data_IF_275926100916
#
_entry.id   IF_275926100916
#
_cell.length_a   1.000
_cell.length_b   1.000
_cell.length_c   1.000
_cell.angle_alpha   90.00
_cell.angle_beta   90.00
_cell.angle_gamma   90.00
#
_symmetry.space_group_name_H-M   'P 1'
#
loop_
_entity.id
_entity.type
_entity.pdbx_description
1 polymer ?
#
# COMPACT_ATOMS: atom_id res chain seq x y z
N UNK A 1 -20.26 11.86 82.88
CA UNK A 1 -20.02 12.84 83.30
C UNK A 1 -19.97 13.76 82.50
N UNK A 2 -20.95 14.69 81.91
CA UNK A 2 -20.96 16.05 81.27
C UNK A 2 -19.81 16.51 80.36
N UNK A 3 -20.10 16.20 78.97
CA UNK A 3 -20.57 17.44 77.75
C UNK A 3 -19.63 19.05 78.44
N UNK A 4 -19.31 18.66 76.91
CA UNK A 4 -19.39 20.30 76.68
C UNK A 4 -18.87 20.51 74.91
N UNK A 5 -20.24 20.45 74.46
CA UNK A 5 -20.16 21.30 73.43
C UNK A 5 -19.50 22.11 72.02
N UNK A 6 -19.57 21.57 70.96
CA UNK A 6 -19.58 22.38 69.71
C UNK A 6 -19.70 24.17 69.62
N UNK A 7 -18.11 24.24 68.76
CA UNK A 7 -18.59 25.54 68.03
C UNK A 7 -17.66 25.21 66.69
N UNK A 8 -18.55 25.59 65.69
CA UNK A 8 -18.07 25.48 64.21
C UNK A 8 -17.11 26.81 63.53
N UNK A 9 -16.34 26.48 62.83
CA UNK A 9 -16.44 27.29 61.40
C UNK A 9 -15.78 26.26 60.52
N UNK A 10 -16.63 26.97 59.33
CA UNK A 10 -16.34 26.67 58.25
C UNK A 10 -15.24 26.89 57.28
N UNK A 11 -14.12 26.49 56.79
CA UNK A 11 -13.00 26.65 56.01
C UNK A 11 -13.21 25.49 54.44
N UNK A 12 -14.57 26.06 53.42
CA UNK A 12 -14.54 25.62 52.65
C UNK A 12 -13.21 26.28 51.62
N UNK A 13 -12.27 25.33 51.21
CA UNK A 13 -11.21 25.28 50.15
C UNK A 13 -11.33 24.84 49.14
N UNK A 14 -11.87 25.48 48.09
CA UNK A 14 -12.48 24.99 47.03
C UNK A 14 -11.27 24.41 46.19
N UNK A 15 -10.57 23.15 45.97
CA UNK A 15 -9.85 22.63 45.04
C UNK A 15 -10.66 22.64 43.87
N UNK A 16 -10.49 23.65 42.98
CA UNK A 16 -11.12 23.43 41.89
C UNK A 16 -10.44 22.54 40.60
N UNK A 17 -11.34 21.75 40.22
CA UNK A 17 -10.54 20.51 39.01
C UNK A 17 -8.67 20.92 38.65
N UNK A 18 -8.26 20.68 38.82
CA UNK A 18 -7.12 20.81 37.14
C UNK A 18 -7.54 19.44 36.32
N UNK A 19 -8.94 20.13 35.74
CA UNK A 19 -9.28 19.09 34.80
C UNK A 19 -8.06 19.43 33.56
N UNK A 20 -7.17 18.41 33.09
CA UNK A 20 -6.19 18.85 32.04
C UNK A 20 -7.02 18.88 31.04
N UNK A 21 -6.67 20.35 30.18
CA UNK A 21 -7.46 21.07 29.68
C UNK A 21 -6.40 19.90 28.84
N UNK A 22 -7.00 18.81 27.52
CA UNK A 22 -6.07 18.42 26.35
C UNK A 22 -5.83 19.44 25.56
N UNK A 23 -4.79 20.03 24.94
CA UNK A 23 -4.53 20.86 24.25
C UNK A 23 -5.60 19.98 23.01
N UNK A 24 -6.96 20.35 22.54
CA UNK A 24 -7.40 20.37 21.37
C UNK A 24 -6.50 20.89 20.76
N UNK A 25 -5.34 20.14 19.85
CA UNK A 25 -4.94 21.05 18.53
C UNK A 25 -6.03 21.33 18.03
N UNK A 26 -5.83 22.83 17.84
CA UNK A 26 -7.03 23.22 17.01
C UNK A 26 -6.69 22.69 15.44
N UNK A 27 -7.59 22.19 15.01
CA UNK A 27 -7.79 21.62 13.66
C UNK A 27 -7.16 22.61 12.84
N UNK A 28 -6.24 23.01 12.54
CA UNK A 28 -5.44 23.90 11.76
C UNK A 28 -6.40 23.53 10.27
N UNK A 29 -6.80 24.56 10.07
CA UNK A 29 -7.26 24.16 8.49
C UNK A 29 -6.48 23.90 7.35
N UNK A 30 -6.58 22.48 7.45
CA UNK A 30 -4.90 21.90 7.11
C UNK A 30 -4.74 22.49 5.32
N UNK A 31 -5.94 22.58 4.77
CA UNK A 31 -6.14 23.57 3.12
C UNK A 31 -5.01 24.91 2.90
N UNK A 32 -5.26 25.37 4.49
CA UNK A 32 -4.34 26.60 4.09
C UNK A 32 -2.96 26.87 4.84
N UNK A 33 -2.14 25.94 4.59
CA UNK A 33 -0.43 25.61 5.24
C UNK A 33 0.24 26.41 3.52
N UNK A 34 1.39 26.55 4.43
CA UNK A 34 1.95 27.33 2.55
C UNK A 34 2.52 26.47 1.13
N UNK A 35 2.61 25.26 1.59
CA UNK A 35 3.42 24.38 0.29
C UNK A 35 1.94 23.16 0.26
N UNK A 36 0.86 23.38 0.81
CA UNK A 36 -0.03 22.29 1.16
C UNK A 36 -1.19 22.28 -0.29
N UNK A 37 -0.69 21.57 -1.72
CA UNK A 37 -1.29 21.53 -2.48
C UNK A 37 -3.30 21.42 -2.27
N UNK A 38 -3.28 22.09 -3.39
CA UNK A 38 -5.59 22.33 -3.15
C UNK A 38 -5.70 21.19 -3.97
N UNK A 39 -4.99 20.69 -4.98
CA UNK A 39 -5.51 19.59 -5.91
C UNK A 39 -4.62 18.41 -5.84
N UNK A 40 -3.81 17.91 -5.46
CA UNK A 40 -2.97 17.05 -5.38
C UNK A 40 -3.65 16.25 -3.63
N UNK A 41 -3.63 15.01 -4.01
CA UNK A 41 -3.94 14.80 -2.65
C UNK A 41 -2.35 14.39 -1.75
N UNK A 42 -2.67 14.68 -0.54
CA UNK A 42 -2.00 14.34 0.42
C UNK A 42 -2.01 13.84 1.63
N UNK A 43 -1.56 13.04 2.57
CA UNK A 43 -2.30 12.88 4.15
C UNK A 43 -2.75 13.99 4.91
N UNK A 44 -3.53 14.07 5.47
CA UNK A 44 -3.87 15.19 6.96
C UNK A 44 -2.33 15.33 7.52
N UNK A 45 -1.91 14.50 8.10
CA UNK A 45 -0.13 14.65 8.47
C UNK A 45 0.55 13.57 7.91
N UNK A 46 2.03 13.62 8.65
CA UNK A 46 2.94 12.90 8.54
C UNK A 46 3.85 12.21 6.88
N UNK A 47 4.36 11.44 6.75
CA UNK A 47 5.15 11.05 5.58
C UNK A 47 4.34 9.76 5.00
N UNK A 48 4.33 10.16 3.67
CA UNK A 48 3.95 9.24 2.46
C UNK A 48 4.56 8.95 1.64
N UNK A 49 4.56 8.24 0.84
CA UNK A 49 5.61 7.58 -0.17
C UNK A 49 4.31 6.71 -1.74
N UNK A 50 4.88 5.98 -2.15
CA UNK A 50 3.75 5.19 -3.41
C UNK A 50 2.66 5.24 -3.25
N UNK A 51 1.98 5.34 -4.22
CA UNK A 51 0.34 5.11 -4.09
C UNK A 51 0.27 3.88 -4.34
N UNK A 52 -0.88 3.50 -3.71
CA UNK A 52 -0.77 1.68 -3.46
C UNK A 52 -2.38 1.38 -3.71
N UNK A 53 -2.71 0.05 -4.59
CA UNK A 53 -3.75 -0.45 -4.04
C UNK A 53 -5.28 0.20 -4.90
N UNK A 54 -4.43 0.99 -5.89
CA UNK A 54 -5.50 2.17 -6.75
C UNK A 54 -6.74 0.73 -7.23
N UNK A 55 -7.78 1.31 -7.28
CA UNK A 55 -8.98 0.43 -7.19
C UNK A 55 -10.07 1.27 -7.18
N UNK A 56 -10.97 1.02 -8.76
CA UNK A 56 -12.10 1.86 -8.65
C UNK A 56 -13.17 0.27 -8.54
N UNK A 57 -14.49 0.50 -7.59
CA UNK A 57 -15.27 0.09 -7.03
C UNK A 57 -16.62 0.85 -6.88
N UNK A 58 -17.77 0.57 -7.69
CA UNK A 58 -18.99 0.73 -7.49
C UNK A 58 -19.24 2.61 -7.33
N UNK A 59 -18.57 3.28 -8.09
CA UNK A 59 -18.41 4.57 -8.42
C UNK A 59 -17.51 5.16 -7.50
N UNK A 60 -16.54 4.53 -6.73
CA UNK A 60 -15.66 4.88 -5.93
C UNK A 60 -14.01 4.28 -6.37
N UNK A 61 -13.36 5.89 -6.97
CA UNK A 61 -11.82 5.48 -6.77
C UNK A 61 -11.43 5.77 -5.38
N UNK A 62 -10.34 4.42 -4.86
CA UNK A 62 -9.96 4.27 -3.49
C UNK A 62 -8.14 4.50 -4.24
N UNK A 63 -7.71 5.12 -3.19
CA UNK A 63 -5.98 5.70 -3.24
C UNK A 63 -5.57 4.72 -2.00
N UNK A 64 -4.62 4.11 -1.98
CA UNK A 64 -4.42 3.59 -0.83
C UNK A 64 -2.65 4.46 -0.80
N UNK A 65 -2.24 4.60 0.11
CA UNK A 65 -0.35 4.98 0.06
C UNK A 65 0.35 4.27 0.92
N UNK A 66 1.52 3.99 0.55
CA UNK A 66 2.82 3.95 1.95
C UNK A 66 2.48 5.29 2.82
N UNK A 67 2.24 4.45 4.07
CA UNK A 67 2.13 5.73 5.24
C UNK A 67 2.58 5.82 6.49
N UNK A 68 3.63 6.28 7.05
CA UNK A 68 4.18 6.14 8.84
C UNK A 68 3.50 7.42 9.42
N UNK A 69 1.90 7.12 10.09
CA UNK A 69 1.72 7.88 10.62
C UNK A 69 2.11 8.33 12.29
N UNK A 70 3.80 7.72 12.42
CA UNK A 70 4.07 8.20 13.40
C UNK A 70 5.37 9.27 13.37
N UNK A 71 5.32 10.23 12.22
CA UNK A 71 6.07 10.95 11.43
C UNK A 71 6.30 11.31 10.43
N UNK A 72 6.80 12.76 9.96
CA UNK A 72 7.55 13.38 8.83
C UNK A 72 8.47 12.80 8.01
N UNK A 73 9.18 11.45 8.45
CA UNK A 73 9.92 10.72 7.33
C UNK A 73 9.58 9.08 7.25
N UNK A 74 10.23 8.63 6.59
CA UNK A 74 10.02 7.12 6.46
C UNK A 74 9.99 6.55 8.00
N UNK A 75 9.59 5.37 8.05
CA UNK A 75 9.71 5.02 9.21
C UNK A 75 8.48 3.51 8.71
N UNK A 76 8.09 2.68 9.78
CA UNK A 76 7.06 1.73 9.98
C UNK A 76 5.84 1.86 9.29
N UNK A 77 6.16 1.10 7.88
CA UNK A 77 5.05 1.62 6.53
C UNK A 77 3.69 0.94 6.60
N UNK A 78 2.94 1.92 7.11
CA UNK A 78 1.19 1.02 6.78
C UNK A 78 0.65 1.77 5.25
N UNK A 79 -0.37 0.82 4.84
CA UNK A 79 -1.64 1.76 3.74
C UNK A 79 -2.60 2.49 4.52
N UNK A 80 -2.13 3.86 3.92
CA UNK A 80 -3.12 4.93 3.95
C UNK A 80 -4.29 4.84 3.11
N UNK A 81 -5.41 5.40 3.60
CA UNK A 81 -6.35 5.33 2.17
C UNK A 81 -7.08 6.51 2.24
N UNK A 82 -7.31 6.58 1.20
CA UNK A 82 -8.41 8.06 0.66
C UNK A 82 -9.26 7.69 -0.25
N UNK A 83 -10.62 8.09 -0.66
CA UNK A 83 -11.58 7.62 -1.58
C UNK A 83 -11.87 8.86 -2.20
N UNK A 84 -12.51 8.79 -3.37
CA UNK A 84 -12.99 10.35 -4.30
C UNK A 84 -13.97 9.83 -5.48
N UNK A 85 -14.69 10.38 -5.70
CA UNK A 85 -15.94 10.11 -6.83
C UNK A 85 -15.49 10.67 -8.14
N UNK A 86 -14.27 11.46 -8.29
CA UNK A 86 -13.69 12.22 -9.60
C UNK A 86 -12.20 12.12 -9.47
N UNK A 87 -11.42 11.09 -8.69
CA UNK A 87 -10.25 11.55 -8.47
C UNK A 87 -9.47 12.88 -8.22
N UNK A 88 -10.18 13.94 -7.58
CA UNK A 88 -9.82 15.34 -7.30
C UNK A 88 -10.22 15.71 -5.91
N UNK A 89 -11.58 15.19 -5.42
CA UNK A 89 -11.62 15.82 -4.24
C UNK A 89 -11.90 14.52 -3.48
N UNK A 90 -10.76 14.16 -2.84
CA UNK A 90 -10.52 13.26 -1.79
C UNK A 90 -10.86 13.12 -0.09
N UNK A 91 -11.46 12.14 0.11
CA UNK A 91 -11.22 11.82 1.32
C UNK A 91 -10.93 11.04 1.95
N UNK A 92 -9.97 11.28 3.25
CA UNK A 92 -8.83 10.83 3.49
C UNK A 92 -9.71 9.33 4.78
N UNK A 93 -9.76 8.38 4.75
CA UNK A 93 -10.34 7.43 5.14
C UNK A 93 -9.18 6.51 6.49
N UNK A 94 -9.54 6.14 7.34
CA UNK A 94 -8.96 5.17 8.32
C UNK A 94 -7.89 4.20 7.78
N UNK A 95 -6.44 4.17 8.53
CA UNK A 95 -5.51 3.11 8.25
C UNK A 95 -5.83 1.81 7.61
N UNK A 96 -5.65 1.50 6.41
CA UNK A 96 -6.17 0.20 5.80
C UNK A 96 -5.40 -0.97 5.93
N UNK A 97 -4.37 -1.02 6.18
CA UNK A 97 -3.57 -1.82 6.91
C UNK A 97 -1.77 -1.41 7.71
N UNK A 98 -2.32 -1.98 8.86
CA UNK A 98 -0.78 -1.64 9.77
C UNK A 98 0.01 -3.19 9.95
N UNK A 99 1.15 -2.80 10.47
CA UNK A 99 2.40 -3.70 10.56
C UNK A 99 1.95 -5.24 11.44
N UNK A 100 2.34 -5.84 11.21
CA UNK A 100 2.42 -7.44 12.02
C UNK A 100 3.16 -8.07 12.65
N UNK A 101 3.36 -9.02 13.33
CA UNK A 101 4.92 -9.65 13.58
C UNK A 101 5.55 -10.41 12.01
N UNK A 102 4.62 -10.28 11.11
CA UNK A 102 5.34 -10.82 9.52
C UNK A 102 5.90 -9.39 9.36
N UNK A 103 5.72 -8.00 9.57
CA UNK A 103 6.75 -7.21 9.26
C UNK A 103 5.91 -5.53 9.01
N UNK A 104 6.47 -5.03 8.34
CA UNK A 104 5.79 -3.48 7.90
C UNK A 104 5.32 -3.90 6.73
N UNK A 105 4.10 -2.86 6.14
CA UNK A 105 3.46 -3.56 4.78
C UNK A 105 4.32 -2.03 4.05
N UNK A 106 4.58 -2.94 2.63
CA UNK A 106 5.18 -2.04 1.72
C UNK A 106 4.13 -2.24 0.55
N UNK A 107 4.21 -1.60 -0.48
CA UNK A 107 3.96 -1.38 -1.65
C UNK A 107 3.06 -2.82 -1.94
N UNK A 108 2.14 -2.18 -3.33
CA UNK A 108 1.04 -3.29 -3.79
C UNK A 108 0.49 -2.87 -4.26
N UNK A 109 -0.58 -3.57 -4.76
CA UNK A 109 -1.98 -3.37 -5.16
C UNK A 109 -3.09 -4.03 -5.08
N UNK A 110 -4.47 -3.61 -5.75
CA UNK A 110 -5.67 -4.25 -4.59
C UNK A 110 -6.22 -4.43 -6.72
N UNK A 111 -7.33 -5.52 -6.38
CA UNK A 111 -7.88 -6.44 -7.34
C UNK A 111 -9.65 -6.18 -6.61
N UNK A 112 -11.02 -6.36 -7.33
CA UNK A 112 -11.72 -6.98 -7.34
C UNK A 112 -12.10 -8.26 -7.70
N UNK A 113 -12.21 -9.04 -6.59
CA UNK A 113 -12.29 -10.22 -6.92
C UNK A 113 -13.89 -10.91 -7.40
N UNK A 114 -14.37 -10.85 -8.77
CA UNK A 114 -15.61 -10.76 -8.91
C UNK A 114 -16.40 -12.03 -8.70
N UNK A 115 -15.47 -12.93 -8.99
CA UNK A 115 -15.67 -14.32 -9.44
C UNK A 115 -15.52 -15.25 -7.81
N UNK A 116 -14.79 -14.54 -6.75
CA UNK A 116 -14.38 -15.25 -5.31
C UNK A 116 -13.93 -16.12 -5.87
N UNK A 117 -12.91 -16.22 -6.61
CA UNK A 117 -11.31 -17.13 -7.23
C UNK A 117 -10.95 -17.22 -5.98
N UNK A 118 -10.20 -16.31 -5.05
CA UNK A 118 -10.09 -15.97 -4.07
C UNK A 118 -10.74 -17.13 -2.59
N UNK A 119 -11.59 -16.82 -2.27
CA UNK A 119 -12.59 -17.54 -1.42
C UNK A 119 -13.06 -16.39 -0.26
N UNK A 120 -13.04 -15.44 -0.82
CA UNK A 120 -13.36 -14.61 0.55
C UNK A 120 -14.54 -13.95 0.18
N UNK A 121 -15.65 -13.76 -0.78
CA UNK A 121 -16.86 -13.13 -1.05
C UNK A 121 -16.44 -12.83 -2.46
N UNK A 122 -17.86 -13.00 -3.46
CA UNK A 122 -17.77 -12.22 -4.43
C UNK A 122 -17.80 -11.01 -4.22
N UNK A 123 -17.07 -10.05 -5.66
CA UNK A 123 -16.59 -8.91 -5.38
C UNK A 123 -15.51 -8.12 -3.83
N UNK A 124 -15.32 -8.93 -3.51
CA UNK A 124 -14.27 -8.57 -2.75
C UNK A 124 -13.15 -8.11 -2.87
N UNK A 125 -12.44 -6.76 -2.63
CA UNK A 125 -11.19 -6.20 -2.36
C UNK A 125 -10.44 -7.04 -2.20
N UNK A 126 -9.35 -7.44 -2.93
CA UNK A 126 -7.77 -8.35 -2.22
C UNK A 126 -7.17 -7.09 -2.63
N UNK A 127 -6.57 -6.81 -1.59
CA UNK A 127 -4.52 -6.28 -1.14
C UNK A 127 -3.74 -7.09 -1.79
N UNK A 128 -2.97 -7.20 -2.35
CA UNK A 128 -1.27 -7.56 -2.58
C UNK A 128 -0.55 -6.61 -2.48
N UNK A 129 0.35 -7.21 -1.37
CA UNK A 129 1.89 -6.24 -1.23
C UNK A 129 2.78 -7.25 -0.53
N UNK A 130 3.55 -6.16 -0.22
CA UNK A 130 5.13 -6.96 0.30
C UNK A 130 5.07 -6.67 1.58
N UNK A 131 5.39 -8.08 2.39
CA UNK A 131 5.62 -7.21 3.55
C UNK A 131 7.21 -7.59 3.54
N UNK A 132 7.71 -6.45 4.45
CA UNK A 132 9.22 -6.21 4.65
C UNK A 132 9.78 -6.39 6.05
N UNK A 133 10.44 -7.16 6.43
CA UNK A 133 10.76 -7.50 7.97
C UNK A 133 12.19 -7.60 8.20
N UNK A 134 12.64 -6.31 9.15
CA UNK A 134 13.66 -6.05 9.41
C UNK A 134 14.44 -6.38 10.03
N UNK A 135 14.20 -7.71 10.99
CA UNK A 135 15.05 -8.67 11.88
C UNK A 135 15.70 -9.22 10.65
N UNK A 136 14.97 -9.77 10.00
CA UNK A 136 14.99 -11.00 8.65
C UNK A 136 16.39 -9.97 7.84
N UNK A 137 16.10 -8.62 8.05
CA UNK A 137 17.04 -7.99 6.71
C UNK A 137 18.49 -7.85 7.39
N UNK A 138 18.29 -7.51 8.90
CA UNK A 138 19.38 -7.65 9.50
C UNK A 138 20.41 -8.57 9.81
N UNK A 139 19.87 -9.85 9.04
CA UNK A 139 19.98 -10.85 9.59
C UNK A 139 20.93 -11.33 8.32
N UNK A 140 20.90 -10.77 6.91
CA UNK A 140 21.22 -10.45 5.51
C UNK A 140 20.89 -12.24 4.78
N UNK A 141 19.62 -12.20 4.91
CA UNK A 141 19.41 -13.41 4.65
C UNK A 141 19.07 -13.39 3.18
N UNK A 142 18.67 -12.24 2.98
CA UNK A 142 17.85 -12.02 1.53
C UNK A 142 16.45 -12.22 1.61
N UNK A 143 15.80 -12.86 2.28
CA UNK A 143 14.51 -13.23 3.06
C UNK A 143 13.52 -12.60 3.56
N UNK A 144 13.74 -10.96 3.38
CA UNK A 144 12.74 -9.82 4.26
C UNK A 144 12.05 -9.52 3.67
N UNK A 145 11.94 -9.72 2.24
CA UNK A 145 10.75 -8.91 1.59
C UNK A 145 10.07 -10.56 1.24
N UNK A 146 8.39 -10.47 1.27
CA UNK A 146 7.63 -11.32 1.09
C UNK A 146 6.53 -11.02 0.68
N UNK A 147 5.51 -11.29 -0.20
CA UNK A 147 4.23 -11.20 -0.90
C UNK A 147 2.95 -11.81 0.02
N UNK A 148 2.31 -11.21 0.78
CA UNK A 148 1.06 -10.94 1.62
C UNK A 148 -0.22 -10.56 0.80
N UNK A 149 -1.47 -11.26 1.30
CA UNK A 149 -2.81 -11.15 0.69
C UNK A 149 -3.83 -10.57 2.21
N UNK A 150 -4.19 -9.22 1.74
CA UNK A 150 -5.63 -8.79 3.00
C UNK A 150 -6.85 -8.66 1.75
N UNK A 151 -7.97 -9.36 2.59
CA UNK A 151 -9.57 -8.56 1.81
C UNK A 151 -10.34 -8.03 2.23
N UNK A 152 -10.79 -7.08 1.79
CA UNK A 152 -12.23 -6.31 2.12
C UNK A 152 -13.11 -7.02 1.41
N UNK A 153 -14.96 -7.07 2.11
CA UNK A 153 -15.85 -7.39 2.14
C UNK A 153 -17.03 -5.97 2.51
N UNK A 154 -16.40 -5.16 2.63
CA UNK A 154 -17.16 -4.15 2.93
C UNK A 154 -16.64 -2.80 1.87
N UNK A 155 -16.48 -3.07 1.07
CA UNK A 155 -16.01 -1.66 -0.22
C UNK A 155 -14.81 -1.43 0.15
N UNK A 156 -13.76 -1.99 0.65
CA UNK A 156 -12.49 -1.40 1.24
C UNK A 156 -12.51 -0.60 2.51
N UNK A 157 -13.49 -0.63 3.73
CA UNK A 157 -13.51 -0.07 5.03
C UNK A 157 -12.95 -0.51 5.61
N UNK A 158 -12.53 -1.81 5.86
CA UNK A 158 -12.16 -2.79 6.77
C UNK A 158 -11.33 -3.93 5.93
N UNK A 159 -10.10 -4.20 6.30
CA UNK A 159 -9.25 -5.45 6.17
C UNK A 159 -8.85 -6.64 6.98
N UNK A 160 -9.06 -7.55 6.23
CA UNK A 160 -8.46 -8.66 7.39
C UNK A 160 -7.34 -9.54 6.49
N UNK A 161 -6.26 -9.70 6.69
CA UNK A 161 -5.06 -10.14 6.35
C UNK A 161 -5.67 -11.40 6.11
N UNK A 162 -4.90 -12.37 5.39
CA UNK A 162 -5.17 -13.55 5.17
C UNK A 162 -3.97 -14.40 6.14
N UNK A 163 -4.59 -15.23 6.89
CA UNK A 163 -4.40 -16.26 7.99
C UNK A 163 -2.75 -17.26 7.40
N UNK A 164 -2.76 -17.32 6.41
CA UNK A 164 -1.55 -18.41 5.47
C UNK A 164 -0.65 -17.51 4.93
N UNK A 165 -0.56 -15.95 5.10
CA UNK A 165 0.24 -15.48 4.44
C UNK A 165 1.56 -15.69 4.71
N UNK A 166 2.84 -15.41 3.91
CA UNK A 166 2.66 -15.28 2.67
C UNK A 166 2.40 -16.08 2.18
N UNK A 167 1.87 -15.47 0.94
CA UNK A 167 1.19 -16.33 -0.79
C UNK A 167 2.24 -16.15 -1.14
N UNK A 168 3.13 -15.75 -1.32
CA UNK A 168 4.49 -15.74 -2.09
C UNK A 168 5.92 -15.83 -1.29
N UNK A 169 6.43 -16.59 -0.68
CA UNK A 169 7.63 -16.65 -0.38
C UNK A 169 8.95 -16.24 -0.79
N UNK A 170 9.75 -15.56 -0.49
CA UNK A 170 10.77 -14.80 -0.94
C UNK A 170 11.85 -16.69 -1.29
N UNK A 171 12.57 -16.39 -2.48
CA UNK A 171 13.21 -17.51 -3.04
C UNK A 171 15.06 -17.09 -2.76
N UNK A 172 14.77 -16.24 -2.15
CA UNK A 172 16.00 -15.79 -1.81
C UNK A 172 16.87 -14.80 -2.41
N UNK A 173 16.16 -13.78 -2.92
CA UNK A 173 16.06 -12.59 -4.54
C UNK A 173 16.15 -11.38 -2.67
N UNK A 174 17.51 -10.27 -2.45
CA UNK A 174 17.32 -9.08 -1.81
C UNK A 174 16.19 -8.01 -2.07
N UNK A 175 15.82 -7.54 -3.16
CA UNK A 175 14.72 -6.99 -3.59
C UNK A 175 13.87 -7.75 -4.30
N UNK A 176 12.31 -7.65 -3.66
CA UNK A 176 11.34 -8.69 -3.83
C UNK A 176 10.22 -8.11 -3.65
N UNK A 177 9.65 -7.08 -4.01
CA UNK A 177 8.84 -6.28 -3.94
C UNK A 177 8.11 -5.66 -4.89
N UNK A 178 6.51 -5.05 -4.30
CA UNK A 178 5.77 -4.26 -5.14
C UNK A 178 4.98 -4.86 -6.21
N UNK A 179 4.15 -5.70 -5.67
CA UNK A 179 3.36 -6.96 -6.60
C UNK A 179 2.19 -6.25 -7.38
N UNK A 180 2.38 -6.07 -8.59
CA UNK A 180 0.96 -5.37 -9.42
C UNK A 180 0.47 -6.49 -10.12
N UNK A 181 -0.71 -6.55 -9.64
CA UNK A 181 -1.64 -7.71 -9.84
C UNK A 181 -2.88 -7.25 -10.49
N UNK A 182 -3.47 -8.65 -11.93
CA UNK A 182 -4.38 -8.01 -12.43
C UNK A 182 -5.00 -9.24 -12.86
N UNK A 183 -6.37 -9.12 -13.71
CA UNK A 183 -6.59 -10.23 -13.89
C UNK A 183 -6.63 -10.51 -15.45
N UNK A 184 -6.53 -11.55 -16.09
CA UNK A 184 -5.81 -11.84 -17.04
C UNK A 184 -6.52 -12.75 -18.15
N UNK A 185 -7.89 -12.02 -18.70
CA UNK A 185 -9.04 -12.48 -19.20
C UNK A 185 -9.09 -13.38 -20.49
N UNK A 186 -7.92 -13.68 -21.21
CA UNK A 186 -7.27 -14.50 -22.09
C UNK A 186 -6.91 -15.65 -21.76
N UNK A 187 -6.55 -15.98 -20.59
CA UNK A 187 -5.79 -16.91 -19.50
C UNK A 187 -6.35 -17.57 -18.74
N UNK A 188 -8.11 -16.72 -18.26
CA UNK A 188 -8.48 -17.07 -16.93
C UNK A 188 -7.91 -17.25 -15.96
N UNK A 189 -7.09 -16.22 -15.24
CA UNK A 189 -5.70 -16.22 -14.42
C UNK A 189 -5.41 -15.25 -13.46
N UNK A 190 -5.16 -14.86 -12.47
CA UNK A 190 -4.15 -13.94 -12.19
C UNK A 190 -3.00 -13.58 -12.50
N UNK A 191 -2.08 -11.99 -12.70
CA UNK A 191 -1.17 -12.14 -13.16
C UNK A 191 -0.95 -11.40 -12.25
N UNK A 192 0.50 -11.23 -11.77
CA UNK A 192 1.45 -10.89 -10.95
C UNK A 192 2.93 -10.46 -11.63
N UNK A 193 2.93 -8.90 -11.58
CA UNK A 193 4.26 -8.21 -12.27
C UNK A 193 4.56 -7.74 -11.07
N UNK A 194 6.13 -8.47 -10.75
CA UNK A 194 6.73 -7.96 -9.54
C UNK A 194 8.46 -7.67 -9.67
N UNK A 195 8.72 -6.34 -9.26
CA UNK A 195 10.06 -6.19 -9.41
C UNK A 195 10.89 -7.05 -8.66
N UNK A 196 11.71 -7.64 -8.92
CA UNK A 196 12.73 -8.52 -8.50
C UNK A 196 14.56 -8.21 -8.75
N UNK A 197 14.85 -7.59 -8.04
CA UNK A 197 16.07 -6.60 -8.21
C UNK A 197 16.42 -5.61 -9.61
N UNK A 198 16.65 -6.15 -10.15
CA UNK A 198 17.31 -5.35 -11.73
C UNK A 198 15.97 -5.62 -12.59
N UNK A 199 15.08 -6.61 -12.70
CA UNK A 199 14.28 -7.08 -13.45
C UNK A 199 13.10 -7.47 -13.08
N UNK A 200 12.00 -7.70 -13.69
CA UNK A 200 10.71 -8.12 -13.81
C UNK A 200 10.43 -9.20 -13.72
N UNK A 201 9.83 -9.85 -12.75
CA UNK A 201 9.35 -11.31 -12.47
C UNK A 201 8.04 -11.55 -12.47
N UNK A 202 7.10 -12.32 -13.55
CA UNK A 202 5.95 -12.55 -13.72
C UNK A 202 5.39 -14.04 -13.33
N UNK A 203 4.43 -13.67 -12.19
CA UNK A 203 3.97 -15.24 -11.87
C UNK A 203 1.93 -15.17 -12.12
N UNK A 204 1.37 -16.10 -12.05
CA UNK A 204 0.22 -16.21 -12.33
C UNK A 204 -0.62 -17.01 -10.77
N UNK A 205 -2.13 -17.16 -11.02
CA UNK A 205 -2.14 -17.62 -10.10
C UNK A 205 -3.55 -17.67 -10.32
N UNK A 206 -4.39 -19.05 -9.70
CA UNK A 206 -5.70 -19.18 -9.83
C UNK A 206 -6.84 -18.71 -9.00
N UNK A 207 -6.23 -18.41 -8.12
CA UNK A 207 -6.76 -18.13 -6.76
C UNK A 207 -6.34 -17.33 -6.08
N UNK A 208 -5.41 -16.04 -6.58
CA UNK A 208 -4.21 -15.20 -5.21
C UNK A 208 -3.97 -15.20 -4.19
N UNK A 209 -3.82 -16.79 -3.95
CA UNK A 209 -3.00 -17.56 -2.88
C UNK A 209 -2.06 -18.52 -3.50
N UNK A 210 -2.09 -19.33 -4.40
CA UNK A 210 -1.03 -20.12 -4.87
C UNK A 210 -0.07 -19.26 -6.24
N UNK A 211 0.85 -19.29 -6.65
CA UNK A 211 1.76 -18.48 -7.36
C UNK A 211 2.78 -19.26 -8.21
N UNK A 212 2.58 -19.08 -9.46
CA UNK A 212 3.37 -20.02 -10.46
C UNK A 212 4.14 -19.14 -11.19
N UNK A 213 5.50 -19.05 -11.44
CA UNK A 213 6.62 -18.45 -11.73
C UNK A 213 6.87 -18.94 -13.11
N UNK A 214 6.30 -17.87 -13.90
CA UNK A 214 6.22 -17.56 -15.55
C UNK A 214 7.33 -17.24 -16.33
N UNK A 215 7.79 -15.98 -16.18
CA UNK A 215 9.02 -15.27 -16.81
C UNK A 215 9.77 -14.42 -16.48
N UNK A 216 10.74 -13.62 -16.76
CA UNK A 216 11.21 -12.65 -16.48
C UNK A 216 11.46 -11.56 -17.56
N UNK A 217 11.81 -10.07 -17.63
CA UNK A 217 11.77 -9.67 -18.21
C UNK A 217 12.86 -8.52 -17.65
N UNK A 218 13.98 -8.15 -18.78
CA UNK A 218 14.66 -6.32 -17.91
C UNK A 218 15.43 -6.76 -17.99
N UNK A 219 16.28 -7.48 -17.37
CA UNK A 219 17.60 -7.89 -17.39
C UNK A 219 18.96 -7.33 -18.13
N UNK A 220 18.58 -7.34 -19.36
CA UNK A 220 19.99 -6.73 -20.04
C UNK A 220 19.15 -5.19 -20.33
N UNK A 221 17.41 -5.01 -20.37
CA UNK A 221 16.90 -3.83 -21.34
C UNK A 221 16.39 -3.04 -20.50
N UNK A 222 15.83 -1.03 -20.80
CA UNK A 222 16.20 -0.12 -20.28
C UNK A 222 17.36 0.08 -19.05
N UNK A 223 16.79 1.19 -18.48
CA UNK A 223 17.96 1.96 -17.56
C UNK A 223 18.13 0.77 -15.93
N UNK A 224 19.21 0.62 -15.71
CA UNK A 224 19.86 -0.02 -14.81
C UNK A 224 20.53 0.47 -13.95
N UNK A 225 20.58 2.26 -13.47
CA UNK A 225 21.19 2.50 -12.64
C UNK A 225 20.83 2.31 -11.16
N UNK A 226 19.85 1.88 -10.87
CA UNK A 226 19.47 1.01 -9.42
C UNK A 226 18.43 0.42 -9.71
N UNK A 227 17.65 0.12 -8.27
CA UNK A 227 16.90 -0.97 -8.48
C UNK A 227 15.30 -1.20 -9.21
N UNK A 228 14.93 -1.76 -9.32
CA UNK A 228 13.66 -1.81 -9.83
C UNK A 228 12.53 -2.03 -9.19
N UNK A 229 11.52 -1.07 -9.32
CA UNK A 229 10.52 -0.73 -8.01
C UNK A 229 9.39 -0.45 -9.03
N UNK A 230 8.36 -0.35 -8.21
CA UNK A 230 6.83 -0.26 -8.85
C UNK A 230 6.62 -0.31 -9.62
N UNK A 231 6.32 -1.65 -10.13
CA UNK A 231 6.11 -2.22 -11.72
C UNK A 231 4.91 -2.00 -12.00
N UNK A 232 3.76 -1.71 -13.28
CA UNK A 232 2.67 -1.60 -13.77
C UNK A 232 2.56 -2.16 -15.11
N UNK A 233 1.40 -3.01 -15.43
CA UNK A 233 1.56 -3.60 -16.36
C UNK A 233 0.00 -3.48 -16.91
N UNK A 234 -0.22 -2.91 -18.11
CA UNK A 234 -1.40 -3.14 -18.49
C UNK A 234 -1.68 -3.27 -20.63
N UNK A 235 -3.01 -3.02 -20.97
CA UNK A 235 -3.11 -2.63 -22.10
C UNK A 235 -3.81 -1.25 -22.62
N UNK A 236 -2.91 -0.66 -24.03
CA UNK A 236 -3.89 0.27 -24.30
C UNK A 236 -4.30 -0.03 -25.73
N UNK A 237 -5.45 0.22 -26.41
CA UNK A 237 -5.90 0.52 -27.79
C UNK A 237 -4.56 1.68 -28.52
N UNK A 238 -3.96 1.19 -29.45
CA UNK A 238 -3.05 1.89 -30.74
C UNK A 238 -3.63 1.75 -31.96
N UNK A 239 -4.03 2.68 -32.63
CA UNK A 239 -4.41 2.97 -34.32
C UNK A 239 -4.65 0.65 -34.46
N UNK A 240 -6.18 0.50 -33.45
CA UNK A 240 -7.10 -0.94 -33.64
C UNK A 240 -6.05 -2.08 -33.10
N UNK A 241 -4.82 -2.00 -32.77
CA UNK A 241 -4.36 -3.03 -32.08
C UNK A 241 -4.06 -2.71 -30.72
N UNK A 242 -4.54 -3.72 -29.50
CA UNK A 242 -4.04 -4.02 -28.65
C UNK A 242 -2.26 -3.44 -28.06
N UNK A 243 -1.96 -3.31 -27.58
CA UNK A 243 -0.12 -3.02 -26.97
C UNK A 243 -0.27 -3.11 -25.23
N UNK A 244 0.85 -3.72 -24.77
CA UNK A 244 1.02 -4.17 -23.34
C UNK A 244 2.22 -2.49 -23.04
N UNK A 245 2.00 -2.31 -21.84
CA UNK A 245 2.99 -0.85 -21.39
C UNK A 245 3.22 -1.41 -20.16
N UNK A 246 4.61 -1.73 -19.94
CA UNK A 246 5.34 -1.87 -18.63
C UNK A 246 6.01 -0.57 -18.44
N UNK A 247 5.33 -0.41 -17.32
CA UNK A 247 6.18 0.83 -16.02
C UNK A 247 7.00 0.26 -15.53
N UNK A 248 8.09 0.83 -15.19
CA UNK A 248 9.04 0.57 -14.10
C UNK A 248 9.40 1.54 -13.52
N UNK A 249 9.49 1.86 -12.05
CA UNK A 249 10.32 2.73 -11.50
C UNK A 249 12.04 2.30 -11.03
N UNK A 250 12.39 3.10 -10.82
CA UNK A 250 14.13 3.07 -10.55
C UNK A 250 15.17 4.13 -9.89
N UNK A 251 15.56 3.80 -8.44
CA UNK A 251 16.09 4.57 -7.90
C UNK A 251 17.54 4.13 -7.07
N UNK A 252 18.49 4.90 -7.02
CA UNK A 252 18.73 6.07 -8.08
C UNK A 252 19.11 5.81 -9.81
N UNK A 253 19.24 6.54 -10.56
CA UNK A 253 20.03 6.30 -11.97
C UNK A 253 18.69 6.82 -12.83
N UNK A 254 17.90 7.73 -12.15
CA UNK A 254 16.71 8.73 -12.76
C UNK A 254 17.79 9.90 -14.00
N UNK A 255 17.36 9.84 -14.98
CA UNK A 255 18.14 11.15 -16.08
C UNK A 255 18.28 12.64 -15.42
N UNK A 256 17.40 12.92 -14.23
CA UNK A 256 17.07 14.08 -13.54
C UNK A 256 18.07 13.79 -12.27
N UNK A 257 18.83 13.07 -11.85
CA UNK A 257 19.15 12.37 -10.63
C UNK A 257 18.05 11.79 -9.46
N UNK A 258 18.44 11.01 -8.79
CA UNK A 258 17.46 10.18 -8.18
C UNK A 258 16.74 9.46 -8.58
N UNK A 259 15.12 8.81 -8.23
CA UNK A 259 14.31 8.13 -8.61
C UNK A 259 13.54 8.56 -10.03
N UNK A 260 13.17 7.71 -11.08
CA UNK A 260 12.64 8.13 -11.86
C UNK A 260 12.17 6.60 -12.48
N UNK A 261 11.10 6.69 -13.32
CA UNK A 261 10.21 5.92 -14.10
C UNK A 261 10.53 5.74 -15.81
N UNK A 262 10.64 4.37 -15.96
CA UNK A 262 11.19 3.92 -17.22
C UNK A 262 9.63 3.20 -17.80
N UNK A 263 9.43 2.91 -18.91
CA UNK A 263 8.19 2.17 -19.83
C UNK A 263 8.83 1.66 -20.98
N UNK A 264 8.50 -0.21 -20.95
CA UNK A 264 8.46 -0.59 -22.30
C UNK A 264 7.09 -0.81 -23.02
N UNK A 265 6.83 -0.54 -24.61
CA UNK A 265 5.84 -1.04 -25.46
C UNK A 265 6.28 -2.51 -25.92
N UNK A 266 4.99 -3.67 -25.73
CA UNK A 266 5.44 -4.43 -26.22
C UNK A 266 4.19 -5.54 -26.77
N UNK A 267 3.87 -6.73 -26.15
CA UNK A 267 3.19 -7.61 -26.26
C UNK A 267 2.98 -8.47 -24.73
N UNK A 268 1.84 -8.78 -24.66
CA UNK A 268 1.95 -9.92 -23.25
C UNK A 268 1.12 -11.14 -23.65
N UNK A 269 1.38 -12.35 -23.24
CA UNK A 269 0.55 -13.47 -24.10
C UNK A 269 -0.06 -13.95 -22.43
N UNK A 270 0.23 -13.61 -21.41
CA UNK A 270 -0.41 -13.94 -19.93
C UNK A 270 0.33 -14.74 -19.22
N UNK A 271 2.22 -14.39 -19.81
CA UNK A 271 3.37 -15.56 -19.30
C UNK A 271 4.49 -14.99 -19.76
N UNK A 272 4.55 -13.90 -20.72
CA UNK A 272 6.14 -13.51 -21.06
C UNK A 272 5.27 -11.82 -22.04
N UNK A 273 6.14 -10.92 -21.64
CA UNK A 273 6.50 -9.72 -22.28
C UNK A 273 7.53 -9.55 -23.26
N UNK A 274 7.18 -9.32 -24.13
CA UNK A 274 8.27 -9.29 -25.37
C UNK A 274 7.71 -8.37 -26.38
#
# INVERSE_FOLDING_TARGET
MRNLKVFYLLCIAMIAGACSVSKQTNAQNVANEPYRPQFHFTPKAHWMNDPNGMVFLNGTYHLFFQHNPGGTKWGPMHWGHATSKDMIHWNEQPIALYPDSLGTIFSGSAVVDKNNTAGFGKNALVAIYTYHNKAIEDAKTGLHQYQGIAYSTDEGKTWTKYKNNPVLPNPGIWDFRDPKVQWFEAGNKWVMTLATKDRITFYSSPDLKQWSKESEFGEKLGAHGGVWECPDLFSLNFNGQKKWVLLVSINPGGPNGGSATQYFVGNFDGKTFT
#
